data_IF_961270063891
#
_entry.id   IF_961270063891
#
_cell.length_a   1.000
_cell.length_b   1.000
_cell.length_c   1.000
_cell.angle_alpha   90.00
_cell.angle_beta   90.00
_cell.angle_gamma   90.00
#
_symmetry.space_group_name_H-M   'P 1'
#
loop_
_entity.id
_entity.type
_entity.pdbx_description
1 polymer ?
#
# COMPACT_ATOMS: atom_id res chain seq x y z
N UNK A 1 -2.57 -20.83 9.54
CA UNK A 1 -1.83 -19.35 9.87
C UNK A 1 -1.36 -19.43 8.04
N UNK A 2 -1.69 -17.89 7.54
CA UNK A 2 -0.01 -17.59 6.26
C UNK A 2 0.00 -16.18 7.05
N UNK A 3 1.18 -16.23 6.56
CA UNK A 3 2.46 -14.65 6.96
C UNK A 3 2.84 -14.38 5.71
N UNK A 4 2.94 -13.06 5.16
CA UNK A 4 3.31 -12.30 3.66
C UNK A 4 4.09 -11.43 4.85
N UNK A 5 5.72 -10.97 4.25
CA UNK A 5 6.42 -10.36 4.17
C UNK A 5 6.85 -9.41 2.78
N UNK A 6 6.81 -8.06 3.29
CA UNK A 6 7.69 -7.42 1.58
C UNK A 6 8.43 -6.02 2.34
N UNK A 7 9.19 -5.89 1.70
CA UNK A 7 10.88 -4.56 1.18
C UNK A 7 11.02 -3.96 0.47
N UNK A 8 10.38 -2.53 0.49
CA UNK A 8 10.47 -1.58 -0.66
C UNK A 8 10.90 -0.55 -0.54
N UNK A 9 12.15 -0.48 -1.39
CA UNK A 9 12.54 1.24 -1.67
C UNK A 9 12.12 1.81 -1.67
N UNK A 10 12.08 2.93 -1.07
CA UNK A 10 10.76 4.43 -1.35
C UNK A 10 11.67 4.79 -2.97
N UNK A 11 12.95 5.15 -2.90
CA UNK A 11 13.28 6.00 -4.10
C UNK A 11 12.86 4.74 -5.34
N UNK A 12 12.17 3.86 -5.21
CA UNK A 12 11.43 2.63 -6.40
C UNK A 12 10.78 3.23 -6.58
N UNK A 13 9.35 3.78 -5.54
CA UNK A 13 8.32 4.34 -6.16
C UNK A 13 8.56 5.40 -6.47
N UNK A 14 9.29 6.32 -5.92
CA UNK A 14 9.88 7.96 -6.50
C UNK A 14 9.89 7.40 -7.96
N UNK A 15 10.71 7.09 -8.34
CA UNK A 15 11.62 7.16 -9.80
C UNK A 15 10.28 6.28 -10.59
N UNK A 16 9.57 5.44 -10.00
CA UNK A 16 8.33 4.76 -10.73
C UNK A 16 7.39 5.52 -10.70
N UNK A 17 7.22 6.85 -10.00
CA UNK A 17 6.42 8.34 -10.24
C UNK A 17 6.54 9.26 -11.11
N UNK A 18 8.06 9.56 -11.26
CA UNK A 18 8.99 10.20 -11.57
C UNK A 18 8.57 10.19 -13.66
N UNK A 19 9.09 8.84 -13.74
CA UNK A 19 9.19 8.13 -14.94
C UNK A 19 7.77 7.68 -15.92
N UNK A 20 6.44 7.57 -14.82
CA UNK A 20 5.58 6.99 -15.35
C UNK A 20 4.20 7.84 -15.02
N UNK A 21 3.99 8.67 -14.38
CA UNK A 21 3.19 9.72 -13.42
C UNK A 21 2.40 9.14 -13.06
N UNK A 22 0.65 9.75 -13.16
CA UNK A 22 -0.37 9.30 -12.70
C UNK A 22 -0.68 7.48 -13.34
N UNK A 23 -0.02 7.29 -14.52
CA UNK A 23 -0.54 6.18 -14.89
C UNK A 23 0.27 5.12 -14.18
N UNK A 24 1.24 5.16 -13.13
CA UNK A 24 1.83 4.46 -12.15
C UNK A 24 1.02 4.33 -11.11
N UNK A 25 0.31 5.13 -10.44
CA UNK A 25 -0.47 5.59 -9.81
C UNK A 25 -1.77 4.75 -9.23
N UNK A 26 -2.03 5.12 -10.74
CA UNK A 26 -4.10 4.62 -11.29
C UNK A 26 -3.36 3.17 -11.44
N UNK A 27 -2.93 2.25 -12.04
CA UNK A 27 -2.77 1.13 -11.73
C UNK A 27 -2.70 0.42 -10.45
N UNK A 28 -2.24 0.69 -9.42
CA UNK A 28 -1.56 0.19 -8.35
C UNK A 28 -2.31 0.74 -7.12
N UNK A 29 -2.89 2.04 -7.21
CA UNK A 29 -3.52 2.50 -5.66
C UNK A 29 -5.06 2.83 -6.33
N UNK A 30 -5.70 3.14 -5.13
CA UNK A 30 -7.05 3.39 -5.41
C UNK A 30 -6.75 5.26 -5.72
N UNK A 31 -7.84 5.58 -5.65
CA UNK A 31 -7.67 7.30 -5.41
C UNK A 31 -8.27 7.67 -3.84
N UNK A 32 -8.57 6.94 -3.47
CA UNK A 32 -8.95 6.57 -1.37
C UNK A 32 -7.05 6.71 -1.44
N UNK A 33 -6.49 5.53 -1.90
CA UNK A 33 -5.45 5.51 -1.18
C UNK A 33 -4.19 6.88 -1.66
N UNK A 34 -4.40 7.15 -3.00
CA UNK A 34 -3.72 8.45 -3.19
C UNK A 34 -3.52 9.39 -2.50
N UNK A 35 -5.32 9.59 -2.27
CA UNK A 35 -5.49 10.73 -1.07
C UNK A 35 -5.15 10.77 0.37
N UNK A 36 -5.09 9.54 0.69
CA UNK A 36 -4.69 9.27 1.88
C UNK A 36 -3.01 9.74 1.94
N UNK A 37 -2.41 9.29 1.30
CA UNK A 37 -0.89 9.48 0.77
C UNK A 37 -0.36 10.67 0.81
N UNK A 38 -1.58 11.85 -0.33
CA UNK A 38 -1.49 13.07 -0.09
C UNK A 38 -1.55 14.01 0.90
N UNK A 39 -2.13 13.79 2.30
CA UNK A 39 -2.14 14.74 3.29
C UNK A 39 -1.50 14.16 4.62
N UNK A 40 -1.05 15.33 5.37
CA UNK A 40 -0.02 15.45 6.37
C UNK A 40 1.17 14.70 6.50
N UNK A 41 2.51 15.51 6.19
CA UNK A 41 3.30 15.56 6.77
C UNK A 41 4.07 15.96 8.25
N UNK A 42 3.23 15.31 9.07
CA UNK A 42 3.52 15.01 10.61
C UNK A 42 5.21 14.12 10.70
N UNK A 43 6.15 14.81 10.90
CA UNK A 43 7.12 14.63 11.86
C UNK A 43 8.81 14.69 11.12
N UNK A 44 9.71 15.88 10.81
CA UNK A 44 10.72 15.79 10.23
C UNK A 44 11.41 16.09 9.24
N UNK A 45 11.35 17.40 8.75
CA UNK A 45 12.09 17.97 8.27
C UNK A 45 11.62 19.86 7.57
N UNK A 46 12.21 20.73 8.06
CA UNK A 46 11.71 22.03 7.33
C UNK A 46 12.51 22.25 5.86
N UNK A 47 11.59 22.01 4.64
CA UNK A 47 11.90 22.73 3.19
C UNK A 47 12.59 23.68 3.25
N UNK A 48 13.51 23.87 2.69
CA UNK A 48 14.61 25.00 2.55
C UNK A 48 14.16 25.84 2.09
N UNK A 49 13.36 27.28 2.67
CA UNK A 49 12.79 27.88 1.88
C UNK A 49 14.04 28.56 0.68
N UNK A 50 13.96 28.18 -0.08
CA UNK A 50 14.36 28.96 -1.59
C UNK A 50 13.88 30.22 -1.65
N UNK A 51 14.45 31.08 -0.97
CA UNK A 51 13.83 32.82 -1.15
C UNK A 51 13.31 33.11 -2.74
N UNK A 52 12.05 33.61 -2.36
CA UNK A 52 11.66 33.92 -4.14
C UNK A 52 10.88 35.16 -3.92
N UNK A 53 10.42 36.26 -4.77
CA UNK A 53 10.24 37.10 -4.38
C UNK A 53 8.51 36.76 -4.62
N UNK A 54 7.97 38.14 -3.72
CA UNK A 54 6.32 37.99 -3.80
C UNK A 54 5.80 38.57 -5.13
N UNK A 55 5.28 37.94 -5.74
CA UNK A 55 4.51 38.33 -7.26
C UNK A 55 3.20 37.74 -7.65
N UNK A 56 1.95 38.52 -7.85
CA UNK A 56 0.98 38.67 -8.62
C UNK A 56 0.27 36.76 -9.13
N UNK A 57 -1.21 37.08 -8.72
CA UNK A 57 -1.90 36.60 -9.38
C UNK A 57 -1.78 34.95 -10.20
N UNK A 58 -1.44 33.60 -8.93
CA UNK A 58 -2.23 32.45 -9.56
C UNK A 58 -2.48 31.44 -8.12
N UNK A 59 -2.95 32.10 -7.34
CA UNK A 59 -3.28 31.23 -6.37
C UNK A 59 -4.16 29.49 -6.56
N UNK A 60 -3.24 29.41 -7.37
CA UNK A 60 -3.33 27.38 -7.51
C UNK A 60 -2.43 27.13 -6.29
N UNK A 61 -3.07 26.65 -5.31
CA UNK A 61 -3.07 25.99 -4.26
C UNK A 61 -2.13 24.91 -4.92
N UNK A 62 -0.58 24.18 -4.15
CA UNK A 62 0.06 23.02 -5.10
C UNK A 62 -0.28 22.34 -4.99
N UNK A 63 -0.79 21.26 -6.15
CA UNK A 63 -1.43 19.99 -6.26
C UNK A 63 -0.90 19.15 -5.46
N UNK A 64 -1.22 18.90 -4.28
CA UNK A 64 -0.72 18.20 -3.22
C UNK A 64 -0.13 16.40 -3.34
N UNK A 65 1.01 16.04 -3.86
CA UNK A 65 1.91 14.97 -4.41
C UNK A 65 1.52 14.04 -3.19
N UNK A 66 1.09 12.46 -3.61
CA UNK A 66 1.57 12.19 -2.65
C UNK A 66 3.37 11.59 -1.89
N UNK A 67 3.02 11.25 -0.54
CA UNK A 67 4.07 11.32 -0.10
C UNK A 67 4.87 9.49 -0.58
N UNK A 68 5.53 9.48 -1.19
CA UNK A 68 6.13 8.22 -1.50
C UNK A 68 6.64 7.48 -0.72
N UNK A 69 7.08 7.69 0.70
CA UNK A 69 7.48 6.70 1.54
C UNK A 69 5.88 6.08 2.12
N UNK A 70 4.91 6.69 2.33
CA UNK A 70 3.46 6.44 2.38
C UNK A 70 2.71 4.86 1.54
N UNK A 71 2.96 5.67 0.37
CA UNK A 71 3.14 5.16 -1.38
C UNK A 71 3.97 3.99 -1.10
N UNK A 72 4.95 3.68 -0.33
CA UNK A 72 5.96 2.22 -1.28
C UNK A 72 5.35 1.53 0.49
N UNK A 73 4.90 2.02 1.52
CA UNK A 73 4.20 1.27 2.46
C UNK A 73 2.91 0.69 2.14
N UNK A 74 2.23 1.17 1.40
CA UNK A 74 1.25 0.53 0.77
C UNK A 74 1.40 -0.49 -0.35
N UNK A 75 2.66 -0.53 -1.24
CA UNK A 75 3.40 -0.84 -1.96
C UNK A 75 2.99 -2.92 -1.61
N UNK A 76 4.16 -2.11 -0.48
CA UNK A 76 4.81 -3.50 0.49
C UNK A 76 4.05 -4.12 1.13
N UNK A 77 2.74 -3.35 1.78
CA UNK A 77 1.50 -4.57 1.82
C UNK A 77 0.83 -4.96 0.82
N UNK A 78 0.66 -4.30 -0.10
CA UNK A 78 -0.34 -5.51 -1.26
C UNK A 78 0.26 -6.37 -1.19
N UNK A 79 1.57 -6.51 -1.88
CA UNK A 79 2.80 -7.40 -2.25
C UNK A 79 2.93 -8.79 -0.66
N UNK A 80 2.89 -7.95 0.20
CA UNK A 80 2.76 -8.80 1.44
C UNK A 80 1.54 -10.08 1.23
N UNK A 81 0.35 -8.92 1.07
CA UNK A 81 -1.08 -9.96 1.05
C UNK A 81 -1.01 -10.83 0.22
N UNK A 82 -0.16 -10.52 -1.02
CA UNK A 82 -0.60 -11.06 -2.15
C UNK A 82 0.58 -12.31 -1.63
N UNK A 83 1.45 -12.35 -1.36
CA UNK A 83 2.43 -13.34 -0.33
C UNK A 83 2.10 -14.22 0.27
N UNK A 84 1.21 -13.34 0.96
CA UNK A 84 0.03 -14.96 2.09
C UNK A 84 -0.89 -15.00 1.27
N UNK A 85 -1.53 -15.24 0.51
CA UNK A 85 -2.73 -15.39 -0.11
C UNK A 85 -1.69 -16.97 -1.58
N UNK A 86 -0.95 -16.08 -1.87
CA UNK A 86 0.12 -17.59 -2.71
C UNK A 86 -0.47 -17.66 -3.77
N UNK A 87 -1.25 -16.45 -4.63
CA UNK A 87 -2.17 -16.45 -5.86
C UNK A 87 -0.56 -15.37 -6.65
N UNK A 88 -0.28 -14.26 -6.31
CA UNK A 88 0.46 -13.32 -6.62
C UNK A 88 -0.48 -12.36 -7.97
N UNK A 89 0.20 -11.97 -8.81
CA UNK A 89 -0.83 -10.87 -9.60
C UNK A 89 -1.62 -11.47 -10.83
N UNK A 90 -1.17 -12.96 -11.11
CA UNK A 90 -1.74 -13.61 -12.10
C UNK A 90 -3.15 -13.94 -12.14
N UNK A 91 -3.33 -13.82 -11.00
CA UNK A 91 -4.95 -13.92 -10.45
C UNK A 91 -6.23 -12.82 -9.78
N UNK A 92 -5.48 -11.83 -9.80
CA UNK A 92 -5.70 -10.28 -8.69
C UNK A 92 -5.68 -8.95 -9.56
N UNK A 93 -5.78 -8.04 -8.92
CA UNK A 93 -5.04 -6.75 -9.69
C UNK A 93 -5.03 -5.94 -8.88
N UNK A 94 -4.16 -5.32 -8.89
CA UNK A 94 -3.89 -4.17 -7.62
C UNK A 94 -4.81 -3.66 -6.79
N UNK A 95 -5.59 -3.13 -7.42
CA UNK A 95 -6.98 -1.76 -7.47
C UNK A 95 -8.12 -3.13 -6.52
N UNK A 96 -8.18 -4.37 -6.23
CA UNK A 96 -9.07 -5.59 -5.89
C UNK A 96 -8.14 -4.98 -4.76
N UNK A 97 -7.23 -4.62 -3.88
CA UNK A 97 -6.93 -4.24 -2.76
C UNK A 97 -6.68 -2.73 -2.26
N UNK A 98 -7.70 -2.55 -0.97
CA UNK A 98 -7.47 -0.99 -0.58
C UNK A 98 -7.19 -0.85 0.59
N UNK A 99 -6.00 -0.17 0.83
CA UNK A 99 -5.16 -0.16 2.31
C UNK A 99 -5.65 1.04 3.01
N UNK A 100 -6.28 0.98 3.63
CA UNK A 100 -6.56 2.78 4.48
C UNK A 100 -6.51 2.68 6.01
N UNK A 101 -6.04 3.65 6.74
CA UNK A 101 -6.09 3.88 8.18
C UNK A 101 -7.39 4.08 8.82
N UNK A 102 -7.94 3.17 9.62
CA UNK A 102 -8.58 3.49 10.54
C UNK A 102 -8.24 4.66 11.14
N UNK A 103 -9.88 5.54 12.10
CA UNK A 103 -9.48 6.23 13.32
C UNK A 103 -7.98 6.43 13.89
N UNK A 104 -8.07 5.20 14.82
CA UNK A 104 -6.40 5.39 15.07
C UNK A 104 -5.68 5.32 14.93
N UNK A 105 -5.45 5.23 13.75
CA UNK A 105 -4.08 5.41 12.94
C UNK A 105 -3.76 3.49 11.98
N UNK A 106 -4.47 2.52 12.39
CA UNK A 106 -4.18 1.49 12.31
C UNK A 106 -4.81 0.59 10.93
N UNK A 107 -3.72 0.13 10.04
CA UNK A 107 -4.06 0.29 8.92
C UNK A 107 -4.55 -1.27 8.40
N UNK A 108 -5.74 -0.66 7.50
CA UNK A 108 -7.29 -2.06 7.60
C UNK A 108 -6.71 -1.88 6.11
N UNK A 109 -7.45 -3.54 5.82
CA UNK A 109 -7.41 -4.16 3.73
C UNK A 109 -8.38 -4.52 3.96
N UNK A 110 -9.31 -3.59 2.73
CA UNK A 110 -10.48 -4.01 2.23
C UNK A 110 -10.19 -4.87 0.76
N UNK A 111 -10.62 -6.13 0.29
CA UNK A 111 -10.77 -6.75 -0.68
C UNK A 111 -11.60 -6.83 -1.57
N UNK A 112 -11.84 -7.00 -2.79
CA UNK A 112 -12.65 -7.09 -4.01
C UNK A 112 -12.55 -7.88 -4.99
N UNK A 113 -13.22 -8.15 -5.40
CA UNK A 113 -13.24 -9.31 -7.11
C UNK A 113 -12.29 -10.06 -6.59
N UNK A 114 -11.63 -10.92 -8.12
CA UNK A 114 -11.18 -12.43 -7.42
C UNK A 114 -10.75 -12.43 -6.47
N UNK A 115 -10.01 -11.63 -6.15
CA UNK A 115 -8.87 -11.35 -4.90
C UNK A 115 -9.94 -12.00 -3.71
N UNK A 116 -11.13 -11.36 -2.89
CA UNK A 116 -12.25 -11.49 -2.19
C UNK A 116 -12.37 -13.22 -1.83
N UNK A 117 -12.95 -13.00 -3.58
CA UNK A 117 -13.61 -14.26 -3.64
C UNK A 117 -12.43 -15.51 -3.02
N UNK A 118 -11.12 -15.40 -3.71
CA UNK A 118 -10.00 -16.01 -3.14
C UNK A 118 -9.75 -16.30 -1.78
N UNK A 119 -9.79 -15.37 -1.13
CA UNK A 119 -9.67 -14.80 0.38
C UNK A 119 -11.25 -15.76 1.02
N UNK A 120 -12.09 -15.51 0.73
CA UNK A 120 -13.62 -16.46 1.20
C UNK A 120 -13.08 -18.31 0.96
N UNK A 121 -12.71 -18.60 -0.34
CA UNK A 121 -12.53 -19.89 -0.53
C UNK A 121 -11.39 -20.63 0.14
N UNK A 122 -10.77 -19.52 0.46
CA UNK A 122 -9.50 -20.55 1.46
C UNK A 122 -10.17 -20.63 2.66
N UNK A 123 -10.86 -20.00 2.96
CA UNK A 123 -11.38 -19.52 4.80
C UNK A 123 -10.96 -18.53 5.51
N UNK A 124 -10.25 -17.63 4.76
CA UNK A 124 -9.58 -16.47 5.72
C UNK A 124 -10.60 -15.79 6.21
N UNK A 125 -10.58 -16.05 7.71
CA UNK A 125 -11.29 -15.38 8.63
C UNK A 125 -10.88 -14.23 9.66
N UNK A 126 -9.87 -13.93 9.86
CA UNK A 126 -9.19 -13.02 10.13
C UNK A 126 -7.84 -12.38 9.32
N UNK A 127 -7.75 -11.08 9.61
CA UNK A 127 -6.73 -10.24 9.28
C UNK A 127 -5.67 -9.56 10.04
N UNK A 128 -4.26 -9.44 9.84
CA UNK A 128 -3.68 -8.71 10.77
C UNK A 128 -2.93 -7.95 9.95
N UNK A 129 -2.49 -6.76 9.99
CA UNK A 129 -1.53 -5.85 8.82
C UNK A 129 -0.93 -4.69 9.83
N UNK A 130 0.12 -4.91 9.18
CA UNK A 130 1.14 -3.47 9.68
C UNK A 130 2.30 -3.51 9.02
N UNK A 131 2.53 -1.84 9.16
CA UNK A 131 3.38 -1.17 7.82
C UNK A 131 4.45 -0.14 8.38
N UNK A 132 5.66 -0.39 8.28
CA UNK A 132 6.72 0.90 8.87
C UNK A 132 7.50 1.59 7.96
N UNK A 133 8.25 2.40 8.00
CA UNK A 133 8.57 2.77 6.80
C UNK A 133 9.79 3.77 7.30
N UNK A 134 11.22 4.16 6.95
CA UNK A 134 12.17 5.19 7.05
C UNK A 134 12.06 6.11 5.60
N UNK A 135 12.94 6.90 5.85
CA UNK A 135 13.20 7.22 4.17
C UNK A 135 13.57 6.89 3.45
N UNK A 136 14.31 5.27 3.58
CA UNK A 136 14.88 4.46 2.18
C UNK A 136 13.81 3.90 2.25
N UNK A 137 13.40 2.79 3.01
CA UNK A 137 12.87 1.98 3.00
C UNK A 137 11.19 1.75 3.57
N UNK A 138 10.23 1.02 2.81
CA UNK A 138 9.19 0.74 3.58
C UNK A 138 8.79 -1.02 3.78
N UNK A 139 8.80 -1.14 5.00
CA UNK A 139 7.99 -2.54 5.03
C UNK A 139 6.60 -2.85 5.54
N UNK A 140 6.10 -4.18 5.55
CA UNK A 140 4.53 -4.68 5.80
C UNK A 140 4.79 -6.02 5.94
N UNK A 141 3.61 -6.12 7.24
CA UNK A 141 3.91 -7.48 7.34
C UNK A 141 2.38 -7.95 7.81
N UNK A 142 2.08 -9.15 7.07
CA UNK A 142 0.38 -9.42 6.94
C UNK A 142 0.61 -10.67 7.77
N UNK A 143 -0.57 -10.85 8.48
CA UNK A 143 -0.96 -12.54 9.03
C UNK A 143 -2.18 -12.94 8.62
N UNK A 144 -2.53 -13.82 8.29
CA UNK A 144 -4.14 -14.54 7.94
C UNK A 144 -4.18 -15.67 8.41
N UNK A 145 -5.46 -15.52 8.91
CA UNK A 145 -6.10 -16.55 10.07
C UNK A 145 -7.19 -17.08 8.68
N UNK A 146 -6.88 -18.62 8.88
CA UNK A 146 -7.57 -19.41 7.99
C UNK A 146 -8.33 -20.31 9.07
N UNK A 147 -9.69 -20.77 9.20
CA UNK A 147 -10.37 -21.42 9.28
C UNK A 147 -10.28 -22.86 8.27
N UNK A 148 -9.72 -23.70 9.19
CA UNK A 148 -9.32 -25.22 8.72
C UNK A 148 -10.32 -25.79 7.63
N UNK A 149 -9.65 -25.79 6.70
CA UNK A 149 -9.32 -27.98 6.76
C UNK A 149 -8.07 -28.42 6.91
N UNK A 150 -7.98 -29.22 7.70
CA UNK A 150 -6.60 -29.74 7.90
C UNK A 150 -6.83 -30.80 6.42
N UNK A 151 -5.96 -30.42 5.24
CA UNK A 151 -5.22 -31.67 4.60
C UNK A 151 -4.56 -32.60 5.13
N UNK A 152 -5.01 -34.11 5.15
CA UNK A 152 -3.81 -35.02 5.73
C UNK A 152 -2.74 -35.01 4.20
N UNK A 153 -1.28 -34.78 3.85
CA UNK A 153 -0.86 -35.18 3.09
C UNK A 153 -0.98 -36.89 2.34
N UNK A 154 -1.98 -36.72 1.48
CA UNK A 154 -2.11 -37.76 0.54
C UNK A 154 -1.26 -37.23 -0.50
N UNK A 155 0.20 -37.58 -0.37
CA UNK A 155 1.15 -37.88 -1.44
C UNK A 155 2.97 -37.63 -0.82
N UNK A 156 2.58 -39.20 -0.51
CA UNK A 156 3.87 -40.21 -0.37
C UNK A 156 5.10 -39.82 -0.75
#
# INVERSE_FOLDING_TARGET
MRIGVDLVRVSRIENAFRRWGDRFLNRIFTPAEIKACSGCSRQGEPQKATGGSWGSDDDKRPELKPDPRRLAGRFAAKEAVLKAVGIGLRYSKWLEMEILNDRLGKPKLTCRGALLKIMEDMGVTDLDLSISHTDEFAMAGVILIVGGHVRADEDR
#
